data_IF_873409672376
#
_entry.id   IF_873409672376
#
_cell.length_a   1.000
_cell.length_b   1.000
_cell.length_c   1.000
_cell.angle_alpha   90.00
_cell.angle_beta   90.00
_cell.angle_gamma   90.00
#
_symmetry.space_group_name_H-M   'P 1'
#
loop_
_entity.id
_entity.type
_entity.pdbx_description
1 polymer ?
#
# COMPACT_ATOMS: atom_id res chain seq x y z
N UNK A 1 -48.66 -0.77 -7.59
CA UNK A 1 -46.84 -0.42 -7.04
C UNK A 1 -46.50 -0.10 -5.58
N UNK A 2 -45.61 -0.23 -4.81
CA UNK A 2 -45.16 -0.42 -3.41
C UNK A 2 -43.42 0.53 -3.92
N UNK A 3 -44.23 1.76 -3.51
CA UNK A 3 -43.23 2.82 -3.62
C UNK A 3 -42.47 2.57 -2.18
N UNK A 4 -41.11 1.92 -2.35
CA UNK A 4 -39.93 1.50 -1.11
C UNK A 4 -39.83 2.84 -0.69
N UNK A 5 -40.38 3.81 0.63
CA UNK A 5 -39.46 4.82 1.16
C UNK A 5 -38.05 4.69 0.89
N UNK A 6 -37.68 6.19 0.51
CA UNK A 6 -35.93 6.05 0.70
C UNK A 6 -36.11 6.48 2.11
N UNK A 7 -35.24 5.63 3.12
CA UNK A 7 -35.03 6.25 4.46
C UNK A 7 -33.98 7.21 4.26
N UNK A 8 -33.41 8.37 4.61
CA UNK A 8 -32.75 9.29 4.45
C UNK A 8 -32.03 9.12 5.95
N UNK A 9 -30.86 8.36 5.51
CA UNK A 9 -30.10 7.46 6.94
C UNK A 9 -29.88 9.30 7.63
N UNK A 10 -29.98 9.84 8.77
CA UNK A 10 -30.01 10.25 9.39
C UNK A 10 -28.15 11.11 9.19
N UNK A 11 -27.39 10.27 9.15
CA UNK A 11 -25.98 10.16 9.25
C UNK A 11 -25.11 10.54 8.10
N UNK A 12 -25.82 10.36 7.19
CA UNK A 12 -25.39 10.54 5.37
C UNK A 12 -25.26 12.12 5.27
N UNK A 13 -24.26 12.37 5.06
CA UNK A 13 -24.49 13.95 4.24
C UNK A 13 -24.58 14.25 2.89
N UNK A 14 -25.44 15.22 2.66
CA UNK A 14 -25.97 15.78 1.04
C UNK A 14 -25.43 16.00 0.35
N UNK A 15 -24.15 15.56 0.43
CA UNK A 15 -23.05 15.41 -0.89
C UNK A 15 -22.40 14.52 -0.96
N UNK A 16 -22.52 13.19 -0.36
CA UNK A 16 -22.17 11.77 -0.21
C UNK A 16 -23.32 11.20 -1.71
N UNK A 17 -22.55 10.78 -3.07
CA UNK A 17 -23.45 10.15 -3.74
C UNK A 17 -22.71 8.49 -3.79
N UNK A 18 -23.16 7.83 -3.11
CA UNK A 18 -23.16 6.19 -3.11
C UNK A 18 -23.47 5.50 -4.17
N UNK A 19 -24.46 6.03 -5.18
CA UNK A 19 -25.26 5.57 -5.84
C UNK A 19 -24.30 4.35 -7.00
N UNK A 20 -22.94 4.72 -7.23
CA UNK A 20 -22.28 3.97 -7.62
C UNK A 20 -20.78 3.33 -7.19
N UNK A 21 -21.78 2.83 -5.69
CA UNK A 21 -20.48 2.37 -4.86
C UNK A 21 -20.77 1.03 -5.15
N UNK A 22 -19.59 0.34 -4.83
CA UNK A 22 -19.50 -1.31 -5.38
C UNK A 22 -18.72 -2.27 -3.64
N UNK A 23 -19.68 -2.46 -3.35
CA UNK A 23 -19.24 -3.58 -2.03
C UNK A 23 -18.05 -4.14 -2.25
N UNK A 24 -16.77 -3.60 -1.47
CA UNK A 24 -15.66 -4.10 -1.41
C UNK A 24 -14.51 -4.29 -2.65
N UNK A 25 -15.24 -3.02 -2.96
CA UNK A 25 -14.07 -2.47 -4.79
C UNK A 25 -12.29 -2.74 -4.16
N UNK A 26 -12.18 -2.88 -3.12
CA UNK A 26 -10.52 -2.64 -2.70
C UNK A 26 -10.57 -4.28 -2.21
N UNK A 27 -11.06 -5.21 -1.99
CA UNK A 27 -10.67 -6.23 -0.47
C UNK A 27 -9.31 -7.19 -1.20
N UNK A 28 -9.53 -7.23 -3.14
CA UNK A 28 -8.45 -7.88 -3.30
C UNK A 28 -7.17 -7.19 -3.27
N UNK A 29 -6.86 -5.79 -3.19
CA UNK A 29 -5.81 -4.57 -3.25
C UNK A 29 -5.23 -5.03 -1.49
N UNK A 30 -6.49 -5.06 -0.80
CA UNK A 30 -6.09 -5.48 0.79
C UNK A 30 -5.46 -6.23 1.13
N UNK A 31 -6.19 -8.22 0.52
CA UNK A 31 -5.87 -9.20 0.24
C UNK A 31 -4.66 -9.17 0.08
N UNK A 32 -4.01 -9.23 -0.98
CA UNK A 32 -2.54 -8.99 -1.59
C UNK A 32 -1.32 -8.23 -0.79
N UNK A 33 -1.85 -7.52 -0.09
CA UNK A 33 -0.74 -7.16 1.29
C UNK A 33 -0.52 -5.51 0.85
N UNK A 34 -0.69 -4.62 1.18
CA UNK A 34 0.03 -2.92 1.15
C UNK A 34 1.68 -3.83 0.55
N UNK A 35 2.23 -2.93 -0.38
CA UNK A 35 3.48 -3.02 -1.27
C UNK A 35 4.14 -2.14 -0.26
N UNK A 36 4.08 -2.04 1.37
CA UNK A 36 4.68 -0.89 2.03
C UNK A 36 5.65 -1.39 3.05
N UNK A 37 6.65 -1.45 2.79
CA UNK A 37 7.98 -1.75 3.66
C UNK A 37 8.33 -0.63 4.91
N UNK A 38 7.83 -0.61 6.04
CA UNK A 38 8.47 0.16 7.11
C UNK A 38 9.74 -0.08 7.93
N UNK A 39 10.64 0.72 7.17
CA UNK A 39 11.70 1.23 7.84
C UNK A 39 11.36 1.47 9.68
N UNK A 40 12.80 0.97 10.04
CA UNK A 40 12.78 1.27 11.07
C UNK A 40 12.79 2.29 12.04
N UNK A 41 12.87 3.53 12.73
CA UNK A 41 13.19 4.43 13.04
C UNK A 41 14.94 5.21 12.70
N UNK A 42 15.59 4.18 13.62
CA UNK A 42 17.08 4.42 12.78
C UNK A 42 17.55 4.06 11.52
N UNK A 43 16.73 3.24 10.80
CA UNK A 43 17.07 3.12 9.27
C UNK A 43 16.34 4.24 8.62
N UNK A 44 15.42 4.95 8.78
CA UNK A 44 14.80 6.15 8.42
C UNK A 44 15.36 7.29 8.64
N UNK A 45 16.29 7.69 10.03
CA UNK A 45 17.24 8.77 9.87
C UNK A 45 18.62 8.69 8.79
N UNK A 46 18.64 7.57 8.71
CA UNK A 46 19.94 7.73 7.65
C UNK A 46 19.64 8.15 6.24
N UNK A 47 18.47 7.12 5.75
CA UNK A 47 17.64 7.78 4.17
C UNK A 47 16.97 8.97 4.08
N UNK A 48 17.45 10.07 3.23
CA UNK A 48 16.00 11.00 3.14
C UNK A 48 15.24 10.36 2.40
N UNK A 49 14.70 9.41 1.31
CA UNK A 49 14.00 9.32 0.48
C UNK A 49 14.06 7.58 0.06
N UNK A 50 12.97 7.11 -0.58
CA UNK A 50 13.32 5.95 -0.91
C UNK A 50 14.06 5.29 -1.94
N UNK A 51 14.77 6.28 -2.99
CA UNK A 51 15.39 6.18 -4.15
C UNK A 51 16.99 5.87 -3.45
N UNK A 52 17.07 6.60 -2.57
CA UNK A 52 18.78 6.29 -1.50
C UNK A 52 18.65 5.07 -1.15
N UNK A 53 17.40 4.67 -0.13
CA UNK A 53 17.43 3.26 0.33
C UNK A 53 17.62 2.06 -0.75
N UNK A 54 16.41 2.29 -2.02
CA UNK A 54 16.98 1.22 -3.13
C UNK A 54 18.16 1.28 -3.71
N UNK A 55 18.80 2.28 -4.19
CA UNK A 55 20.17 2.16 -4.42
C UNK A 55 21.22 1.38 -3.27
N UNK A 56 20.87 1.80 -2.59
CA UNK A 56 21.58 0.83 -0.96
C UNK A 56 21.38 -0.67 -1.30
N UNK A 57 20.38 -1.21 -1.21
CA UNK A 57 19.99 -2.15 -1.45
C UNK A 57 20.20 -3.19 -2.95
N UNK A 58 20.30 -2.56 -3.77
CA UNK A 58 20.39 -3.11 -5.10
C UNK A 58 22.23 -2.74 -5.28
N UNK A 59 22.43 -2.28 -4.56
CA UNK A 59 24.26 -2.72 -4.33
C UNK A 59 24.74 -3.78 -3.43
N UNK A 60 23.82 -4.01 -2.38
CA UNK A 60 24.03 -4.67 -1.48
C UNK A 60 23.61 -6.51 -2.16
N UNK A 61 22.78 -6.49 -3.14
CA UNK A 61 22.48 -7.10 -3.99
C UNK A 61 23.32 -7.63 -4.51
N UNK A 62 24.20 -6.54 -5.35
CA UNK A 62 25.54 -7.05 -6.49
C UNK A 62 26.47 -7.56 -5.94
N UNK A 63 26.78 -7.19 -4.54
CA UNK A 63 28.26 -7.48 -3.88
C UNK A 63 27.83 -9.09 -3.01
N UNK A 64 26.83 -9.09 -2.53
CA UNK A 64 26.41 -10.86 -2.54
C UNK A 64 26.29 -11.83 -3.47
N UNK A 65 26.02 -11.13 -4.74
CA UNK A 65 26.15 -11.73 -6.05
C UNK A 65 26.72 -12.53 -6.51
N UNK A 66 27.86 -11.18 -6.59
CA UNK A 66 29.56 -11.79 -6.75
C UNK A 66 30.37 -12.12 -5.69
N UNK A 67 30.22 -12.14 -4.23
CA UNK A 67 30.17 -12.80 -3.35
C UNK A 67 30.28 -14.92 -3.58
N UNK A 68 28.70 -14.97 -3.61
CA UNK A 68 28.10 -16.34 -4.55
C UNK A 68 29.17 -16.93 -5.19
N UNK A 69 29.35 -16.51 -6.04
CA UNK A 69 29.99 -16.30 -7.02
C UNK A 69 31.70 -16.95 -6.94
N UNK A 70 32.28 -17.06 -6.00
CA UNK A 70 34.06 -17.02 -5.95
C UNK A 70 33.23 -18.47 -5.17
N UNK A 71 33.61 -19.46 -6.09
CA UNK A 71 33.84 -20.76 -4.86
C UNK A 71 35.64 -21.02 -4.52
N UNK A 72 35.24 -21.41 -3.45
CA UNK A 72 36.34 -21.66 -2.20
C UNK A 72 37.47 -22.46 -3.13
#
# INVERSE_FOLDING_TARGET
MKKTLRTSDPDMLDDYDFSKGVRGKYVQRFKSGSNIVVLSPDVAEVFSDSESVNEALRTLIKVTRQAKKIPA
#
